data_IF_290340829334
#
_entry.id   IF_290340829334
#
_cell.length_a   1.000
_cell.length_b   1.000
_cell.length_c   1.000
_cell.angle_alpha   90.00
_cell.angle_beta   90.00
_cell.angle_gamma   90.00
#
_symmetry.space_group_name_H-M   'P 1'
#
loop_
_entity.id
_entity.type
_entity.pdbx_description
1 polymer ?
#
# COMPACT_ATOMS: atom_id res chain seq x y z
N UNK A 1 9.36 16.08 -6.25
CA UNK A 1 9.31 14.64 -6.73
C UNK A 1 8.77 13.56 -5.84
N UNK A 2 6.95 14.31 -6.06
CA UNK A 2 6.07 13.66 -5.46
C UNK A 2 5.37 12.05 -6.37
N UNK A 3 5.96 12.09 -7.43
CA UNK A 3 5.42 11.20 -8.24
C UNK A 3 6.17 10.40 -8.92
N UNK A 4 7.66 10.51 -8.47
CA UNK A 4 8.29 9.74 -8.64
C UNK A 4 8.37 8.06 -8.59
N UNK A 5 8.03 7.70 -7.86
CA UNK A 5 7.77 6.70 -7.25
C UNK A 5 6.57 5.53 -8.07
N UNK A 6 5.83 6.56 -8.84
CA UNK A 6 4.88 6.45 -9.99
C UNK A 6 5.04 6.66 -11.36
N UNK A 7 6.92 6.89 -11.69
CA UNK A 7 6.92 7.78 -12.87
C UNK A 7 6.49 8.64 -13.18
N UNK A 8 5.93 9.74 -12.23
CA UNK A 8 5.49 10.77 -13.03
C UNK A 8 6.78 11.95 -12.63
N UNK A 9 7.25 12.55 -13.34
CA UNK A 9 8.26 13.83 -12.95
C UNK A 9 8.09 15.47 -12.56
N UNK A 10 8.80 15.59 -11.88
CA UNK A 10 8.16 16.88 -12.10
C UNK A 10 7.79 17.91 -12.57
N UNK A 11 8.69 17.88 -13.93
CA UNK A 11 8.25 18.49 -15.31
C UNK A 11 6.92 18.32 -15.80
N UNK A 12 6.55 17.04 -15.52
CA UNK A 12 5.00 16.93 -16.04
C UNK A 12 3.82 17.31 -15.10
N UNK A 13 4.52 17.04 -13.82
CA UNK A 13 3.46 18.45 -12.57
C UNK A 13 3.45 19.55 -13.08
N UNK A 14 4.98 20.30 -13.47
CA UNK A 14 4.64 21.49 -13.95
C UNK A 14 4.11 22.03 -15.20
N UNK A 15 4.24 21.22 -15.97
CA UNK A 15 3.52 21.27 -17.37
C UNK A 15 1.72 21.63 -17.19
N UNK A 16 1.07 20.60 -15.97
CA UNK A 16 -0.03 20.75 -16.18
C UNK A 16 -0.30 21.83 -14.51
N UNK A 17 0.74 22.94 -14.80
CA UNK A 17 0.45 24.26 -13.82
C UNK A 17 0.75 24.23 -12.17
N UNK A 18 1.06 22.45 -11.82
CA UNK A 18 1.67 22.79 -10.20
C UNK A 18 3.21 23.47 -9.98
N UNK A 19 3.01 24.05 -9.06
CA UNK A 19 4.17 24.46 -8.15
C UNK A 19 5.17 23.75 -7.87
N UNK A 20 6.15 23.51 -8.11
CA UNK A 20 7.45 22.72 -7.72
C UNK A 20 7.90 23.25 -7.03
N UNK A 21 8.61 22.26 -5.80
CA UNK A 21 9.26 23.42 -4.54
C UNK A 21 9.49 22.28 -3.86
N UNK A 22 11.16 22.56 -3.65
CA UNK A 22 12.15 21.74 -2.54
C UNK A 22 11.94 22.18 -1.05
N UNK A 23 11.51 23.12 -0.95
CA UNK A 23 11.02 23.53 0.69
C UNK A 23 9.95 22.36 1.17
N UNK A 24 10.21 21.46 1.68
CA UNK A 24 9.44 20.37 2.43
C UNK A 24 8.03 21.18 3.60
N UNK A 25 8.76 22.07 4.22
CA UNK A 25 7.96 22.52 5.24
C UNK A 25 7.13 23.84 4.84
N UNK A 26 7.47 23.77 3.45
CA UNK A 26 6.41 25.01 2.55
C UNK A 26 5.08 24.06 1.87
N UNK A 27 5.22 22.68 2.15
CA UNK A 27 3.79 22.14 1.38
C UNK A 27 3.42 21.67 2.58
N UNK A 28 3.77 21.69 3.85
CA UNK A 28 3.10 21.22 4.90
C UNK A 28 2.33 22.51 5.34
N UNK A 29 2.75 23.46 5.29
CA UNK A 29 2.42 25.17 5.46
C UNK A 29 0.69 25.10 4.73
N UNK A 30 0.14 24.41 3.61
CA UNK A 30 -0.80 24.29 3.41
C UNK A 30 -2.09 23.89 3.77
N UNK A 31 -3.28 25.02 3.47
CA UNK A 31 -4.29 24.68 3.92
C UNK A 31 -5.10 22.73 3.42
N UNK A 32 -4.64 22.48 2.63
CA UNK A 32 -4.84 21.20 1.93
C UNK A 32 -3.46 20.53 1.89
N UNK A 33 -3.07 19.28 2.38
CA UNK A 33 -1.99 18.35 2.56
C UNK A 33 -2.20 17.04 1.88
N UNK A 34 -1.56 16.17 0.68
CA UNK A 34 -1.85 15.00 0.57
C UNK A 34 -0.88 14.53 0.68
N UNK A 35 -0.66 13.45 1.29
CA UNK A 35 0.51 12.46 1.46
C UNK A 35 0.11 11.09 1.59
N UNK A 36 0.75 10.31 0.90
CA UNK A 36 0.61 8.75 0.99
C UNK A 36 0.75 7.84 2.42
N UNK A 37 2.27 8.37 3.08
CA UNK A 37 2.43 7.73 4.00
C UNK A 37 1.82 8.25 5.42
N UNK A 38 1.75 8.33 6.82
CA UNK A 38 1.45 8.84 7.70
C UNK A 38 2.38 9.92 7.81
N UNK A 39 1.80 11.08 8.56
CA UNK A 39 2.77 12.28 9.01
C UNK A 39 3.60 11.66 10.03
N UNK A 40 4.62 12.42 9.92
CA UNK A 40 5.86 12.22 11.08
C UNK A 40 5.45 12.98 12.11
N UNK A 41 6.00 13.55 13.01
CA UNK A 41 6.29 14.13 14.46
C UNK A 41 6.86 15.65 13.83
N UNK A 42 7.54 15.58 13.17
CA UNK A 42 8.26 17.22 12.58
C UNK A 42 7.13 17.33 11.69
N UNK A 43 6.55 16.85 10.53
CA UNK A 43 5.70 17.36 9.65
C UNK A 43 4.33 17.86 10.26
N UNK A 44 3.89 17.16 11.28
CA UNK A 44 3.02 17.61 12.45
C UNK A 44 3.06 19.48 12.67
N UNK A 45 4.86 19.52 13.06
CA UNK A 45 4.92 20.59 13.89
C UNK A 45 5.08 21.74 13.02
N UNK A 46 5.01 21.43 11.29
CA UNK A 46 5.09 22.58 10.03
C UNK A 46 3.11 22.92 9.95
N UNK A 47 2.29 22.11 9.95
CA UNK A 47 0.83 21.89 9.81
C UNK A 47 0.50 23.46 10.64
N UNK A 48 -0.12 24.13 9.79
CA UNK A 48 -0.79 25.07 10.30
C UNK A 48 -2.80 24.54 11.23
N UNK A 49 -2.69 25.36 12.11
CA UNK A 49 -3.68 25.24 12.67
C UNK A 49 -5.21 25.01 11.63
N UNK A 50 -6.14 23.83 11.79
CA UNK A 50 -7.34 23.59 11.05
C UNK A 50 -6.82 23.17 9.93
N UNK A 51 -5.64 23.14 9.25
CA UNK A 51 -5.35 22.30 7.89
C UNK A 51 -6.33 21.11 8.27
N UNK A 52 -6.42 20.81 6.37
CA UNK A 52 -7.05 19.12 6.15
C UNK A 52 -5.97 18.64 5.57
N UNK A 53 -6.20 17.60 6.30
CA UNK A 53 -4.93 16.62 5.87
C UNK A 53 -5.42 14.95 5.79
N UNK A 54 -5.49 14.87 4.12
CA UNK A 54 -5.70 13.55 3.68
C UNK A 54 -4.46 12.63 3.53
N UNK A 55 -4.16 11.36 4.65
CA UNK A 55 -2.64 10.61 4.59
C UNK A 55 -3.28 8.92 4.91
N UNK A 56 -2.53 8.19 4.44
CA UNK A 56 -3.00 7.44 5.39
C UNK A 56 -2.65 7.29 7.37
N UNK A 57 -3.85 6.80 8.24
CA UNK A 57 -3.91 7.17 9.77
C UNK A 57 -4.22 5.76 10.01
N UNK A 58 -3.01 4.62 9.88
CA UNK A 58 -3.14 3.22 10.31
C UNK A 58 -3.08 2.90 11.89
N UNK A 59 -4.78 3.84 12.62
CA UNK A 59 -4.94 3.79 14.08
C UNK A 59 -4.94 2.98 14.86
N UNK A 60 -4.33 1.74 14.55
CA UNK A 60 -3.92 0.50 15.32
C UNK A 60 -2.47 0.44 15.12
N UNK A 61 -1.59 1.64 14.57
CA UNK A 61 -0.21 1.41 15.04
C UNK A 61 0.03 2.51 15.25
N UNK A 62 -0.32 3.15 15.46
CA UNK A 62 0.21 4.63 15.37
C UNK A 62 -0.08 5.05 17.28
N UNK A 63 0.93 5.79 17.71
CA UNK A 63 0.58 6.04 19.23
C UNK A 63 -0.27 6.98 19.35
N UNK A 64 -0.99 7.08 20.86
CA UNK A 64 -1.80 8.13 21.69
C UNK A 64 -1.04 9.66 21.36
N UNK A 65 -0.06 9.56 21.26
CA UNK A 65 0.92 11.05 21.19
C UNK A 65 0.61 11.79 20.07
N UNK A 66 -0.04 10.83 18.88
CA UNK A 66 0.31 11.20 17.29
C UNK A 66 -1.14 11.82 17.61
N UNK A 67 -1.74 11.47 17.94
CA UNK A 67 -3.44 11.83 17.78
C UNK A 67 -3.60 12.76 19.01
N UNK A 68 -3.31 12.96 19.60
CA UNK A 68 -3.00 14.22 20.59
C UNK A 68 -2.27 15.60 19.95
N UNK A 69 -1.34 15.36 19.27
CA UNK A 69 -0.94 16.94 18.43
C UNK A 69 -1.33 17.11 17.66
N UNK A 70 -2.31 15.83 16.82
CA UNK A 70 -3.24 16.72 15.63
C UNK A 70 -4.75 17.25 16.48
N UNK A 71 -4.88 17.31 17.62
CA UNK A 71 -5.97 17.27 18.37
C UNK A 71 -5.67 18.79 18.83
N UNK A 72 -3.93 19.30 19.63
CA UNK A 72 -3.49 20.05 19.95
C UNK A 72 -4.04 21.05 18.77
N UNK A 73 -3.26 20.96 17.15
CA UNK A 73 -3.44 21.85 16.32
C UNK A 73 -5.02 21.96 15.43
N UNK A 74 -5.69 21.25 16.31
CA UNK A 74 -6.72 21.21 15.36
C UNK A 74 -7.18 20.61 14.04
N UNK A 75 -6.39 19.75 14.01
CA UNK A 75 -5.70 19.33 12.72
C UNK A 75 -7.11 18.40 12.01
N UNK A 76 -7.76 18.85 10.83
CA UNK A 76 -8.59 17.66 9.93
C UNK A 76 -8.03 16.84 9.19
N UNK A 77 -7.62 15.54 9.96
CA UNK A 77 -6.82 14.63 8.93
C UNK A 77 -8.09 13.40 8.68
N UNK A 78 -8.23 13.04 7.64
CA UNK A 78 -9.16 11.92 6.82
C UNK A 78 -7.49 11.10 6.27
N UNK A 79 -8.20 9.56 6.92
CA UNK A 79 -7.31 8.10 6.78
C UNK A 79 -8.00 8.17 5.04
N UNK A 80 -7.25 7.65 3.96
CA UNK A 80 -7.60 6.94 2.97
C UNK A 80 -8.15 5.55 3.10
N UNK A 81 -7.91 5.52 4.37
CA UNK A 81 -8.00 3.39 4.85
C UNK A 81 -9.66 3.77 5.45
N UNK A 82 -10.44 4.65 5.61
CA UNK A 82 -11.72 4.99 5.94
C UNK A 82 -12.36 5.47 4.58
N UNK A 83 -11.83 5.81 3.45
CA UNK A 83 -12.92 6.55 2.45
C UNK A 83 -13.78 5.29 2.22
N UNK A 84 -14.92 5.59 2.03
CA UNK A 84 -15.78 4.26 1.47
C UNK A 84 -16.70 5.29 0.16
N UNK A 85 -17.13 4.42 -0.83
CA UNK A 85 -18.00 4.44 -1.89
C UNK A 85 -19.65 4.67 -1.55
N UNK A 86 -20.50 4.70 -2.37
CA UNK A 86 -21.65 4.58 -2.27
C UNK A 86 -22.38 3.39 -1.65
N UNK A 87 -21.60 2.16 -2.01
CA UNK A 87 -21.73 0.92 -1.24
C UNK A 87 -21.41 0.21 -0.50
N UNK A 88 -20.61 1.17 0.49
CA UNK A 88 -19.86 0.98 1.46
C UNK A 88 -18.56 0.19 1.46
N UNK A 89 -18.44 0.36 0.13
CA UNK A 89 -16.88 -0.55 -0.25
C UNK A 89 -15.36 0.33 0.25
N UNK A 90 -14.41 -0.08 0.29
CA UNK A 90 -13.09 0.70 1.00
C UNK A 90 -11.97 0.61 -0.47
N UNK A 91 -12.44 1.68 -1.49
CA UNK A 91 -12.22 1.03 -2.66
C UNK A 91 -10.03 1.79 -2.45
N UNK A 92 -9.83 2.67 -2.51
CA UNK A 92 -8.39 2.60 -1.56
C UNK A 92 -8.15 1.84 -1.13
N UNK A 93 -8.47 0.76 -0.30
CA UNK A 93 -7.78 -0.33 0.80
C UNK A 93 -7.95 -1.69 -0.41
N UNK A 94 -9.14 -1.63 -1.38
CA UNK A 94 -8.76 -2.50 -2.13
C UNK A 94 -7.84 -2.51 -3.24
N UNK A 95 -7.31 -1.96 -3.75
CA UNK A 95 -6.87 -1.57 -4.58
C UNK A 95 -5.08 -2.04 -4.18
N UNK A 96 -4.83 -1.53 -2.92
CA UNK A 96 -3.54 -1.72 -1.89
C UNK A 96 -3.54 -3.14 -1.74
N UNK A 97 -4.75 -4.06 -2.00
CA UNK A 97 -4.54 -4.88 -1.20
C UNK A 97 -4.45 -6.22 -2.56
N UNK A 98 -5.24 -5.79 -3.98
CA UNK A 98 -5.12 -6.28 -4.91
C UNK A 98 -3.51 -6.52 -5.32
N UNK A 99 -2.97 -5.03 -5.24
CA UNK A 99 -1.30 -4.88 -5.65
C UNK A 99 -0.27 -5.87 -4.61
N UNK A 100 -0.68 -5.61 -2.92
CA UNK A 100 -0.29 -6.77 -2.09
C UNK A 100 -0.17 -8.22 -2.33
N UNK A 101 -1.51 -8.37 -2.98
CA UNK A 101 -1.42 -10.10 -3.14
C UNK A 101 -0.59 -10.56 -4.48
N UNK A 102 -0.96 -9.26 -5.74
CA UNK A 102 -0.04 -9.77 -6.76
C UNK A 102 1.19 -10.14 -6.52
N UNK A 103 2.31 -8.63 -5.56
CA UNK A 103 3.28 -8.15 -5.33
C UNK A 103 3.59 -9.67 -4.34
N UNK A 104 3.16 -9.95 -3.52
CA UNK A 104 3.74 -10.72 -2.21
C UNK A 104 3.96 -11.96 -3.15
N UNK A 105 3.45 -12.93 -4.22
CA UNK A 105 3.92 -14.14 -4.94
C UNK A 105 5.23 -13.79 -5.98
N UNK A 106 5.50 -12.48 -6.56
CA UNK A 106 6.46 -12.02 -7.47
C UNK A 106 7.57 -11.97 -6.36
N UNK A 107 7.99 -11.30 -5.09
CA UNK A 107 8.66 -11.04 -4.43
C UNK A 107 8.84 -12.93 -3.93
N UNK A 108 8.46 -13.10 -3.63
CA UNK A 108 8.29 -15.17 -2.92
C UNK A 108 9.15 -15.79 -3.90
N UNK A 109 8.78 -15.41 -5.46
CA UNK A 109 9.81 -15.90 -6.57
C UNK A 109 10.83 -15.56 -7.07
N UNK A 110 10.93 -14.27 -6.45
CA UNK A 110 12.50 -13.56 -6.99
C UNK A 110 13.25 -13.61 -5.47
N UNK A 111 12.75 -14.26 -3.96
CA UNK A 111 13.82 -14.66 -3.22
C UNK A 111 13.76 -16.09 -2.97
N UNK A 112 13.44 -17.41 -4.08
CA UNK A 112 13.66 -18.61 -4.13
C UNK A 112 14.17 -18.68 -5.08
N UNK A 113 14.84 -17.57 -6.20
CA UNK A 113 15.67 -17.69 -7.05
C UNK A 113 16.93 -18.00 -6.84
N UNK A 114 17.71 -18.67 -7.16
CA UNK A 114 19.35 -18.64 -7.00
C UNK A 114 20.55 -17.43 -7.16
N UNK A 115 19.44 -16.62 -8.13
CA UNK A 115 20.28 -15.15 -8.28
C UNK A 115 20.04 -14.36 -7.35
N UNK A 116 19.20 -14.42 -6.29
CA UNK A 116 19.25 -13.86 -4.99
C UNK A 116 19.41 -14.59 -4.07
N UNK A 117 20.36 -15.94 -3.90
CA UNK A 117 20.56 -16.28 -2.58
C UNK A 117 19.61 -17.54 -2.65
N UNK A 118 18.21 -17.61 -3.37
CA UNK A 118 17.40 -18.87 -2.89
C UNK A 118 18.28 -20.11 -3.13
N UNK A 119 17.16 -21.15 -2.87
CA UNK A 119 17.83 -22.37 -3.76
C UNK A 119 17.13 -23.06 -4.97
N UNK A 120 16.78 -21.81 -6.02
CA UNK A 120 16.92 -21.87 -7.55
C UNK A 120 15.19 -22.85 -7.37
N UNK A 121 14.36 -22.68 -7.04
CA UNK A 121 13.25 -23.13 -6.92
C UNK A 121 12.61 -22.50 -7.92
N UNK A 122 11.45 -23.09 -9.02
CA UNK A 122 10.68 -22.14 -9.50
C UNK A 122 9.24 -22.33 -9.90
N UNK A 123 8.67 -21.64 -9.14
CA UNK A 123 6.84 -21.68 -8.93
C UNK A 123 6.05 -22.68 -9.85
N UNK A 124 6.35 -22.72 -10.83
CA UNK A 124 5.66 -23.46 -12.06
C UNK A 124 6.25 -25.38 -12.01
N UNK A 125 7.56 -24.84 -11.28
CA UNK A 125 8.28 -26.63 -11.75
C UNK A 125 8.89 -26.20 -13.13
N UNK A 126 9.35 -28.06 -13.44
CA UNK A 126 9.94 -28.30 -14.97
C UNK A 126 10.06 -29.45 -15.04
N UNK A 127 9.42 -29.61 -16.65
CA UNK A 127 9.78 -31.61 -16.56
C UNK A 127 10.62 -32.25 -15.88
N UNK A 128 9.73 -33.17 -15.61
CA UNK A 128 10.20 -33.95 -14.37
C UNK A 128 10.03 -33.56 -12.95
N UNK A 129 9.84 -32.17 -12.85
CA UNK A 129 10.10 -31.36 -11.27
C UNK A 129 8.39 -31.11 -11.01
N UNK A 130 8.01 -31.24 -9.93
CA UNK A 130 6.49 -30.71 -9.67
C UNK A 130 6.92 -29.10 -9.59
N UNK A 131 5.37 -29.01 -9.61
CA UNK A 131 5.17 -27.06 -9.25
C UNK A 131 5.34 -26.97 -7.99
N UNK A 132 5.54 -26.11 -7.77
CA UNK A 132 5.64 -25.06 -6.00
C UNK A 132 4.41 -25.24 -5.59
N UNK A 133 4.10 -25.94 -4.54
CA UNK A 133 2.80 -25.55 -3.48
C UNK A 133 2.94 -24.40 -2.61
N UNK A 134 1.94 -23.58 -2.89
CA UNK A 134 1.65 -22.00 -2.19
C UNK A 134 0.78 -22.60 -1.12
N UNK A 135 0.72 -21.92 0.02
CA UNK A 135 -0.05 -22.13 1.19
C UNK A 135 -0.76 -20.61 1.33
N UNK A 136 -2.30 -20.60 1.23
CA UNK A 136 -2.62 -19.42 1.69
C UNK A 136 -3.61 -19.25 2.55
N UNK A 137 -3.22 -18.46 3.63
CA UNK A 137 -4.36 -18.53 4.84
C UNK A 137 -4.86 -17.29 4.92
N UNK A 138 -6.34 -17.60 4.69
CA UNK A 138 -7.43 -16.20 4.17
C UNK A 138 -7.53 -16.25 2.62
N UNK A 139 -8.66 -16.14 2.64
CA UNK A 139 -9.66 -16.22 1.06
C UNK A 139 -10.18 -14.76 1.21
N UNK A 140 -9.28 -13.41 1.28
CA UNK A 140 -9.77 -11.99 1.23
C UNK A 140 -9.05 -11.84 -0.24
N UNK A 141 -9.19 -10.42 -0.31
CA UNK A 141 -8.83 -9.57 -1.39
C UNK A 141 -7.59 -10.00 -1.73
N UNK A 142 -6.31 -10.21 -1.05
CA UNK A 142 -5.02 -9.95 -1.00
C UNK A 142 -4.67 -11.74 -1.37
N UNK A 143 -5.67 -12.65 -0.87
CA UNK A 143 -5.63 -14.12 -1.05
C UNK A 143 -5.99 -14.41 -2.28
N UNK A 144 -6.90 -13.85 -2.84
CA UNK A 144 -7.07 -13.78 -4.60
C UNK A 144 -6.53 -13.50 -5.43
N UNK A 145 -6.19 -12.08 -5.28
CA UNK A 145 -4.66 -11.83 -6.06
C UNK A 145 -3.50 -12.45 -6.34
N UNK A 146 -2.81 -13.15 -5.08
CA UNK A 146 -1.82 -14.11 -4.84
C UNK A 146 -2.06 -15.51 -5.73
N UNK A 147 -3.48 -16.03 -5.09
CA UNK A 147 -3.91 -17.10 -5.64
C UNK A 147 -3.59 -16.70 -7.26
N UNK A 148 -4.16 -16.00 -8.09
CA UNK A 148 -4.69 -15.63 -9.36
C UNK A 148 -2.89 -15.58 -9.78
N UNK A 149 -2.14 -14.75 -9.19
CA UNK A 149 -0.42 -14.71 -9.39
C UNK A 149 -0.07 -15.72 -9.57
N UNK A 150 -0.12 -16.90 -8.53
CA UNK A 150 0.65 -18.00 -8.14
C UNK A 150 -0.47 -19.03 -9.26
N UNK A 151 -1.21 -18.72 -9.70
CA UNK A 151 -1.35 -20.47 -10.43
C UNK A 151 -0.94 -19.47 -12.21
N UNK A 152 -0.73 -18.13 -11.76
CA UNK A 152 -0.39 -17.82 -13.59
C UNK A 152 0.95 -17.93 -13.82
N UNK A 153 1.61 -18.54 -12.39
CA UNK A 153 3.35 -18.68 -12.46
C UNK A 153 3.13 -20.03 -12.84
N UNK A 154 2.30 -20.94 -12.54
CA UNK A 154 1.88 -22.41 -12.77
C UNK A 154 1.99 -23.45 -11.07
N UNK A 155 2.48 -22.62 -10.29
CA UNK A 155 2.33 -23.41 -8.96
C UNK A 155 1.27 -24.01 -9.00
N UNK A 156 0.77 -24.53 -7.85
CA UNK A 156 -0.36 -25.41 -7.03
C UNK A 156 -0.43 -24.50 -6.11
N UNK A 157 -1.95 -23.96 -6.07
CA UNK A 157 -2.18 -22.99 -4.62
C UNK A 157 -3.47 -24.19 -3.88
N UNK A 158 -3.54 -23.99 -2.64
CA UNK A 158 -3.97 -24.54 -1.70
C UNK A 158 -4.69 -23.14 -0.20
N UNK A 159 -5.76 -22.66 -0.70
CA UNK A 159 -6.25 -21.83 0.28
C UNK A 159 -7.42 -22.18 1.41
N UNK A 160 -6.95 -22.02 2.46
CA UNK A 160 -7.36 -21.93 3.70
C UNK A 160 -8.31 -20.82 4.55
N UNK A 161 -9.43 -20.51 4.70
CA UNK A 161 -10.18 -19.95 5.14
C UNK A 161 -11.37 -20.50 6.51
N UNK A 162 -11.24 -19.34 7.51
CA UNK A 162 -12.49 -20.19 8.36
C UNK A 162 -13.64 -19.44 8.19
N UNK A 163 -14.06 -18.94 6.84
CA UNK A 163 -15.46 -18.57 6.29
C UNK A 163 -15.56 -19.51 5.01
N UNK A 164 -16.67 -20.38 5.17
CA UNK A 164 -16.92 -20.90 3.51
C UNK A 164 -17.22 -20.14 2.75
N UNK A 165 -18.36 -19.12 2.93
CA UNK A 165 -18.13 -17.63 1.93
C UNK A 165 -17.29 -17.32 1.39
N UNK A 166 -15.94 -17.44 1.72
CA UNK A 166 -14.87 -16.77 1.02
C UNK A 166 -14.09 -17.76 0.70
N UNK A 167 -14.42 -18.92 0.21
CA UNK A 167 -13.86 -19.89 -0.37
C UNK A 167 -14.67 -20.49 -1.65
#
# INVERSE_FOLDING_TARGET
GAGEGANYTDKEYSEVGANITYNTQAVFEKPVVLKVGPLTFEEIEWIKPNALIISSVPANTLKREYFLKLIQKRINAVGFEFIKDEQNHLPVVRLLREIAGTTAILVASELMSSANGGNGILMGGVTGVRPTEVVILGAGTVAENATRTALGLGASVRVFDNSLTRL
#
